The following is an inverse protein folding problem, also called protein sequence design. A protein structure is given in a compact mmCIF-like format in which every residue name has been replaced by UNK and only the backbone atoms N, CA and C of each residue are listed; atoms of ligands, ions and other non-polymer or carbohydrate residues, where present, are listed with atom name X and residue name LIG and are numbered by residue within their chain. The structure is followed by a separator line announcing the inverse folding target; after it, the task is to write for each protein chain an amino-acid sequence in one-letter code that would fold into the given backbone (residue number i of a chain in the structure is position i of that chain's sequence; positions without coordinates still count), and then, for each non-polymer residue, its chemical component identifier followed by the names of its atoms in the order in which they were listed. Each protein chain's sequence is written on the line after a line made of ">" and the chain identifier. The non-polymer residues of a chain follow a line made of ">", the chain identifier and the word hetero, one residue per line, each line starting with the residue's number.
data_IF_624659561119
#
_entry.id   IF_624659561119
#
_cell.length_a   1.000
_cell.length_b   1.000
_cell.length_c   1.000
_cell.angle_alpha   90.00
_cell.angle_beta   90.00
_cell.angle_gamma   90.00
#
_symmetry.space_group_name_H-M   'P 1'
#
loop_
_entity.id
_entity.type
_entity.pdbx_description
1 polymer ?
#
# COMPACT_ATOMS: atom_id res chain seq x y z
N UNK A 1 -1.61 -14.28 -21.44
CA UNK A 1 -1.19 -13.84 -20.80
C UNK A 1 -1.49 -12.48 -20.06
N UNK A 2 -1.70 -12.68 -18.60
CA UNK A 2 -2.00 -12.41 -17.87
C UNK A 2 -2.04 -10.72 -17.56
N UNK A 3 -2.32 -9.21 -18.23
CA UNK A 3 -2.48 -7.89 -17.63
C UNK A 3 -2.58 -7.39 -16.40
N UNK A 4 -2.29 -8.90 -15.60
CA UNK A 4 -3.18 -9.45 -13.90
C UNK A 4 -1.79 -8.85 -12.72
N UNK A 5 -0.67 -8.54 -13.08
CA UNK A 5 0.17 -8.80 -11.77
C UNK A 5 0.52 -7.48 -11.21
N UNK A 6 -0.12 -6.12 -11.52
CA UNK A 6 -0.10 -4.76 -10.96
C UNK A 6 -1.56 -4.48 -10.93
N UNK A 7 -2.28 -5.01 -10.12
CA UNK A 7 -3.25 -4.47 -9.79
C UNK A 7 -3.01 -3.03 -9.31
N UNK A 8 -4.13 -1.21 -9.91
CA UNK A 8 -3.51 -0.70 -9.41
C UNK A 8 -3.69 -0.31 -7.67
N UNK A 9 -4.71 -1.06 -7.20
CA UNK A 9 -4.91 -0.98 -5.48
C UNK A 9 -3.88 -1.84 -5.00
N UNK A 10 -2.96 -2.68 -5.83
CA UNK A 10 -1.66 -3.08 -4.61
C UNK A 10 -0.55 -1.69 -4.89
N UNK A 11 -0.72 -0.95 -5.77
CA UNK A 11 -0.25 0.01 -5.74
C UNK A 11 -0.27 1.54 -5.11
N UNK A 12 -1.34 1.35 -4.69
CA UNK A 12 -2.36 2.22 -3.85
C UNK A 12 -1.98 1.43 -2.05
N UNK A 13 -2.06 0.82 -2.05
CA UNK A 13 -1.68 -0.20 -0.92
C UNK A 13 -0.19 0.34 -0.31
N UNK A 14 0.95 1.02 -1.56
CA UNK A 14 2.24 0.64 -0.84
C UNK A 14 2.62 1.76 -1.26
N UNK A 15 1.64 3.12 -1.28
CA UNK A 15 1.87 4.01 -1.41
C UNK A 15 1.12 4.34 -0.22
N UNK A 16 0.43 4.16 0.51
CA UNK A 16 -0.53 4.48 1.54
C UNK A 16 0.45 3.54 3.00
N UNK A 17 1.21 2.63 2.80
CA UNK A 17 2.09 2.04 3.79
C UNK A 17 3.15 3.01 3.99
N UNK A 18 3.79 3.55 3.23
CA UNK A 18 4.70 4.62 3.20
C UNK A 18 4.43 5.93 3.33
N UNK A 19 3.25 6.10 3.11
CA UNK A 19 2.97 7.26 3.85
C UNK A 19 2.69 7.20 5.27
N UNK A 20 2.16 5.89 5.68
CA UNK A 20 2.08 6.45 7.01
C UNK A 20 3.43 5.84 7.77
N UNK A 21 4.46 5.29 7.66
CA UNK A 21 5.72 5.55 7.99
C UNK A 21 6.27 6.68 8.08
N UNK A 22 5.78 7.12 6.79
CA UNK A 22 6.40 9.22 6.78
C UNK A 22 5.73 9.65 7.51
N UNK A 23 4.47 9.12 8.42
CA UNK A 23 3.67 10.31 8.86
C UNK A 23 3.57 10.02 10.50
N UNK A 24 4.71 8.76 10.87
CA UNK A 24 4.89 8.55 11.97
C UNK A 24 6.54 9.01 12.01
N UNK A 25 7.19 9.88 11.69
CA UNK A 25 8.42 9.99 11.44
C UNK A 25 9.50 9.03 11.49
N UNK A 26 8.80 7.93 10.45
CA UNK A 26 10.18 6.29 10.77
C UNK A 26 10.35 6.93 9.65
N UNK A 27 11.93 6.75 9.51
CA UNK A 27 12.87 6.36 8.13
C UNK A 27 12.79 5.03 8.07
N UNK A 28 12.90 3.83 6.81
CA UNK A 28 12.74 2.89 6.52
C UNK A 28 13.52 1.76 7.52
N UNK A 29 14.51 2.05 7.92
CA UNK A 29 15.55 1.51 8.59
C UNK A 29 15.10 1.63 9.75
N UNK A 30 14.45 2.33 10.49
CA UNK A 30 13.52 2.49 11.87
C UNK A 30 12.33 1.39 12.23
N UNK A 31 11.39 1.12 11.00
CA UNK A 31 10.60 0.77 10.76
C UNK A 31 10.75 -0.84 10.71
N UNK A 32 11.97 -1.28 9.56
CA UNK A 32 12.69 -2.32 9.71
C UNK A 32 12.78 -2.98 11.19
N UNK A 33 13.79 -2.57 11.95
CA UNK A 33 14.07 -2.68 13.26
C UNK A 33 13.13 -3.31 14.13
N UNK A 34 11.74 -2.64 14.17
CA UNK A 34 10.82 -2.69 14.68
C UNK A 34 9.85 -4.01 14.27
N UNK A 35 10.42 -3.97 13.05
CA UNK A 35 9.69 -5.42 12.19
C UNK A 35 10.69 -6.63 12.75
N UNK A 36 11.64 -6.80 12.77
CA UNK A 36 12.97 -7.79 13.03
C UNK A 36 13.28 -7.87 11.44
N UNK A 37 13.07 -7.52 10.63
CA UNK A 37 13.20 -7.50 8.91
C UNK A 37 14.49 -6.59 8.88
N UNK A 38 15.25 -6.18 7.47
CA UNK A 38 15.80 -5.33 6.61
C UNK A 38 15.37 -4.50 6.06
N UNK A 39 16.72 -3.46 5.94
CA UNK A 39 15.99 -2.13 5.87
C UNK A 39 15.29 -2.64 3.94
N UNK A 40 15.66 -3.34 3.51
CA UNK A 40 14.93 -3.79 1.87
C UNK A 40 14.19 -4.26 1.92
N UNK A 41 13.82 -5.25 3.01
CA UNK A 41 12.24 -5.66 2.88
C UNK A 41 11.42 -4.87 2.92
N UNK A 42 11.15 -4.06 3.89
CA UNK A 42 10.37 -2.16 3.93
C UNK A 42 10.42 -1.36 2.68
N UNK A 43 11.68 -1.16 1.66
CA UNK A 43 11.45 -0.70 0.42
C UNK A 43 10.55 -1.47 -0.47
N UNK A 44 10.82 -2.80 -0.75
CA UNK A 44 10.60 -3.64 -1.77
C UNK A 44 8.75 -3.97 -1.44
N UNK A 45 8.32 -3.67 0.21
CA UNK A 45 6.92 -3.29 0.31
C UNK A 45 6.55 -2.45 -0.41
N UNK A 46 7.46 -0.80 -0.37
CA UNK A 46 6.67 0.12 -0.12
C UNK A 46 6.78 0.85 -2.00
N UNK A 47 7.13 -0.32 -2.33
CA UNK A 47 7.85 -0.14 -4.36
C UNK A 47 6.91 -1.36 -4.88
N UNK A 48 5.82 -2.06 -3.73
CA UNK A 48 4.84 -2.71 -4.33
C UNK A 48 5.80 -4.40 -5.05
N UNK A 49 6.65 -4.43 -5.11
CA UNK A 49 7.97 -5.34 -5.61
C UNK A 49 8.14 -6.64 -4.97
N UNK A 50 7.46 -6.17 -3.16
CA UNK A 50 7.28 -7.62 -2.66
C UNK A 50 5.51 -7.31 -1.87
N UNK A 51 4.61 -8.19 -1.94
CA UNK A 51 3.33 -8.05 -1.32
C UNK A 51 3.76 -8.95 0.16
N UNK A 52 2.92 -8.22 0.89
CA UNK A 52 2.56 -8.75 2.23
C UNK A 52 1.44 -9.62 2.11
N UNK A 53 1.52 -10.85 3.22
CA UNK A 53 0.06 -11.31 3.13
C UNK A 53 -0.10 -10.91 4.21
N UNK A 54 -1.46 -11.27 4.74
CA UNK A 54 -2.26 -10.94 5.87
C UNK A 54 -1.92 -10.68 7.37
N UNK A 55 -1.00 -11.84 7.34
CA UNK A 55 -0.16 -11.69 8.87
C UNK A 55 1.35 -10.56 8.93
N UNK A 56 1.95 -10.74 7.84
CA UNK A 56 2.41 -9.58 7.48
C UNK A 56 2.20 -7.84 7.89
N UNK A 57 1.03 -8.16 6.89
CA UNK A 57 0.40 -6.65 7.06
C UNK A 57 -0.03 -6.09 8.14
N UNK A 58 -0.77 -7.16 8.75
CA UNK A 58 -0.90 -6.99 10.67
C UNK A 58 0.35 -6.72 11.46
N UNK A 59 1.75 -7.17 11.14
CA UNK A 59 2.84 -6.98 11.84
C UNK A 59 3.44 -5.69 11.21
N UNK A 60 3.49 -5.01 10.10
CA UNK A 60 3.39 -3.99 9.10
C UNK A 60 2.72 -2.90 10.33
N UNK A 61 1.67 -2.41 10.07
CA UNK A 61 0.30 -2.31 11.09
C UNK A 61 1.28 -1.98 12.22
N UNK A 62 1.38 -3.28 13.20
CA UNK A 62 1.90 -2.88 14.66
C UNK A 62 3.31 -1.88 14.57
N UNK A 63 3.85 -2.47 13.69
CA UNK A 63 5.24 -1.87 13.38
C UNK A 63 4.94 0.02 13.62
N UNK A 64 3.98 0.26 12.48
CA UNK A 64 3.73 1.59 12.46
C UNK A 64 2.59 2.34 13.47
N UNK A 65 2.25 1.39 14.91
CA UNK A 65 1.67 1.88 15.94
C UNK A 65 0.06 2.22 15.61
N UNK A 66 -0.47 1.36 14.17
CA UNK A 66 -1.50 1.54 13.76
C UNK A 66 -2.08 -0.01 13.95
N UNK A 67 -3.72 0.12 14.10
CA UNK A 67 -4.76 -1.01 13.15
C UNK A 67 -4.29 -1.31 11.94
N UNK A 68 -4.58 -3.12 11.78
CA UNK A 68 -4.85 -2.96 10.23
C UNK A 68 -6.50 -2.84 10.06
N UNK A 69 -7.24 -2.68 10.96
CA UNK A 69 -8.31 -1.78 10.54
C UNK A 69 -8.42 -1.09 9.91
N UNK A 70 -7.71 -0.10 10.96
CA UNK A 70 -7.89 1.80 9.98
C UNK A 70 -6.94 1.68 9.00
N UNK A 71 -6.25 0.48 8.71
CA UNK A 71 -5.10 0.38 7.10
C UNK A 71 -6.35 -0.04 6.21
N UNK A 72 -7.09 -0.53 6.60
CA UNK A 72 -8.10 -1.20 5.40
C UNK A 72 -8.92 0.01 5.62
N UNK A 73 -9.57 0.55 6.53
CA UNK A 73 -10.98 1.79 6.21
C UNK A 73 -10.12 2.45 5.58
N UNK A 74 -8.61 3.16 5.40
CA UNK A 74 -8.46 3.90 4.57
C UNK A 74 -7.71 3.69 3.14
N UNK A 75 -7.26 2.42 3.09
CA UNK A 75 -7.56 1.73 1.60
C UNK A 75 -8.37 1.77 0.98
N UNK A 76 -9.74 1.08 1.25
CA UNK A 76 -10.92 1.16 0.62
C UNK A 76 -11.37 2.32 0.08
N UNK A 77 -11.47 3.75 1.26
CA UNK A 77 -11.68 5.11 0.87
C UNK A 77 -10.94 5.54 -0.13
N UNK A 78 -9.67 5.29 -0.50
CA UNK A 78 -8.76 5.42 -1.14
C UNK A 78 -8.72 5.07 -2.57
N UNK A 79 -9.42 3.45 -3.22
CA UNK A 79 -9.65 2.87 -4.05
C UNK A 79 -11.09 3.25 -4.34
N UNK A 80 -11.85 3.58 -3.47
CA UNK A 80 -13.11 3.89 -3.87
C UNK A 80 -13.10 5.09 -4.31
N UNK A 81 -11.97 6.40 -4.53
CA UNK A 81 -12.31 7.57 -5.19
C UNK A 81 -11.32 6.99 -6.24
N UNK A 82 -10.18 6.61 -6.24
CA UNK A 82 -9.44 6.23 -7.67
C UNK A 82 -11.14 5.56 -8.98
N UNK A 83 -11.01 4.72 -8.44
CA UNK A 83 -12.32 3.89 -9.28
C UNK A 83 -13.36 4.95 -9.71
N UNK A 84 -13.38 5.91 -9.02
CA UNK A 84 -15.22 6.78 -9.45
C UNK A 84 -14.31 7.47 -10.09
N UNK A 85 -12.97 8.16 -10.52
CA UNK A 85 -12.29 9.00 -11.11
C UNK A 85 -11.93 8.22 -12.51
N UNK A 86 -11.88 6.95 -12.10
CA UNK A 86 -11.34 6.31 -13.90
C UNK A 86 -12.38 5.96 -14.34
N UNK A 87 -13.79 5.76 -14.00
CA UNK A 87 -15.16 5.84 -14.79
C UNK A 87 -15.67 6.93 -15.72
N UNK A 88 -15.03 8.10 -15.65
CA UNK A 88 -15.36 9.60 -16.59
C UNK A 88 -14.37 8.94 -17.62
N UNK A 89 -12.82 8.48 -17.64
CA UNK A 89 -12.36 9.09 -18.76
C UNK A 89 -12.28 7.51 -20.16
N UNK A 90 -13.42 6.62 -19.89
CA UNK A 90 -14.09 5.65 -21.19
C UNK A 90 -14.77 5.84 -21.56
N UNK A 91 -14.88 7.18 -22.06
CA UNK A 91 -16.29 7.32 -23.06
C UNK A 91 -15.97 8.46 -23.90
N UNK A 92 -15.21 8.16 -24.72
CA UNK A 92 -14.75 8.84 -25.96
C UNK A 92 -13.63 7.71 -27.03
N UNK A 93 -14.80 7.08 -28.02
CA UNK A 93 -14.02 7.14 -29.31
C UNK A 93 -15.30 7.56 -29.99
N UNK A 94 -15.13 8.53 -30.76
CA UNK A 94 -16.32 8.63 -32.33
C UNK A 94 -15.56 7.97 -33.12
N UNK A 95 -15.81 7.36 -34.36
CA UNK A 95 -15.44 6.67 -35.27
C UNK A 95 -14.85 7.49 -36.00
#
# INVERSE_FOLDING_TARGET
>A
MAKSLYRAENLELAALLRQLREDAGMVQTTLAKRLGRNQTFVSNVELAIRRLDLVELRDYCAGLDISLRDLVDRWELQIVHTTKAGRGKLKRKPG
#
